data_IF_202388570223
#
_entry.id   IF_202388570223
#
_cell.length_a   1.000
_cell.length_b   1.000
_cell.length_c   1.000
_cell.angle_alpha   90.00
_cell.angle_beta   90.00
_cell.angle_gamma   90.00
#
_symmetry.space_group_name_H-M   'P 1'
#
loop_
_entity.id
_entity.type
_entity.pdbx_description
1 polymer ?
#
# COMPACT_ATOMS: atom_id res chain seq x y z
N UNK A 1 22.02 20.99 29.70
CA UNK A 1 21.03 19.64 29.31
C UNK A 1 22.32 18.15 29.11
N UNK A 2 22.74 18.80 28.00
CA UNK A 2 23.55 17.48 27.70
C UNK A 2 25.31 17.04 28.53
N UNK A 3 25.63 18.54 29.24
CA UNK A 3 26.62 18.05 30.14
C UNK A 3 25.54 17.87 32.05
N UNK A 4 24.48 17.45 32.26
CA UNK A 4 23.79 16.81 33.11
C UNK A 4 23.57 15.12 32.85
N UNK A 5 24.08 14.98 31.66
CA UNK A 5 23.97 13.42 31.45
C UNK A 5 24.92 12.72 31.40
N UNK A 6 24.83 11.27 32.40
CA UNK A 6 25.83 10.41 32.81
C UNK A 6 26.74 10.35 31.46
N UNK A 7 28.34 10.52 32.08
CA UNK A 7 29.28 10.46 30.80
C UNK A 7 29.00 8.91 30.27
N UNK A 8 28.98 7.84 30.53
CA UNK A 8 28.56 6.07 30.57
C UNK A 8 27.24 6.11 29.70
N UNK A 9 26.27 7.02 30.11
CA UNK A 9 25.15 6.64 29.15
C UNK A 9 25.35 7.20 28.03
N UNK A 10 25.99 9.00 27.84
CA UNK A 10 26.15 9.50 26.12
C UNK A 10 27.26 8.62 25.84
N UNK A 11 28.27 7.49 26.11
CA UNK A 11 28.74 6.84 25.33
C UNK A 11 28.36 5.47 25.04
N UNK A 12 27.59 4.91 25.77
CA UNK A 12 26.32 3.89 25.19
C UNK A 12 25.36 4.12 24.14
N UNK A 13 24.75 5.71 24.63
CA UNK A 13 23.84 6.25 23.37
C UNK A 13 24.95 6.19 22.08
N UNK A 14 25.89 7.21 21.64
CA UNK A 14 26.73 7.02 21.13
C UNK A 14 27.15 5.51 20.10
N UNK A 15 27.05 4.41 21.09
CA UNK A 15 27.00 3.65 20.14
C UNK A 15 25.60 3.11 19.94
N UNK A 16 24.61 3.01 20.44
CA UNK A 16 23.01 2.58 20.22
C UNK A 16 22.39 2.84 18.79
N UNK A 17 22.91 4.35 19.22
CA UNK A 17 22.18 5.45 17.93
C UNK A 17 22.48 4.77 16.40
N UNK A 18 23.96 4.62 16.57
CA UNK A 18 24.64 4.02 14.89
C UNK A 18 23.78 2.46 14.49
N UNK A 19 24.30 1.84 15.87
CA UNK A 19 23.73 0.15 15.66
C UNK A 19 22.39 0.62 15.47
N UNK A 20 21.36 1.23 15.30
CA UNK A 20 20.13 0.95 15.04
C UNK A 20 19.73 1.83 13.47
N UNK A 21 20.04 2.71 13.35
CA UNK A 21 19.70 3.92 12.59
C UNK A 21 20.93 3.99 11.47
N UNK A 22 22.35 3.41 11.41
CA UNK A 22 23.06 3.52 10.58
C UNK A 22 22.41 2.74 9.15
N UNK A 23 22.72 3.67 8.23
CA UNK A 23 21.74 3.35 6.32
C UNK A 23 22.27 1.81 6.49
N UNK A 24 23.20 1.27 7.06
CA UNK A 24 23.50 -0.47 6.64
C UNK A 24 22.30 -1.13 7.58
N UNK A 25 22.24 -0.84 8.95
CA UNK A 25 21.04 -1.32 9.44
C UNK A 25 19.66 -1.25 9.66
N UNK A 26 19.13 -0.50 8.45
CA UNK A 26 18.00 0.16 8.75
C UNK A 26 16.89 -1.11 8.12
N UNK A 27 15.95 -1.50 8.61
CA UNK A 27 15.35 -2.56 7.93
C UNK A 27 14.16 -2.09 7.59
N UNK A 28 13.70 -2.40 6.13
CA UNK A 28 12.45 -2.29 5.49
C UNK A 28 11.45 -2.92 6.17
N UNK A 29 10.52 -2.24 6.56
CA UNK A 29 9.26 -2.92 6.85
C UNK A 29 8.83 -3.71 5.78
N UNK A 30 7.90 -4.79 6.57
CA UNK A 30 7.41 -6.01 5.99
C UNK A 30 6.50 -6.30 6.62
N UNK A 31 5.13 -6.33 5.67
CA UNK A 31 3.65 -7.13 6.26
C UNK A 31 3.54 -8.43 5.65
N UNK A 32 3.65 -9.26 6.05
CA UNK A 32 2.83 -10.46 4.85
C UNK A 32 4.45 -10.73 4.42
N UNK A 33 5.37 -10.65 5.10
CA UNK A 33 6.50 -11.04 3.91
C UNK A 33 7.49 -9.97 3.10
N UNK A 34 6.41 -8.97 2.62
CA UNK A 34 6.24 -7.89 1.68
C UNK A 34 6.59 -6.68 1.85
N UNK A 35 7.79 -6.45 1.01
CA UNK A 35 8.17 -4.44 2.07
C UNK A 35 6.92 -4.00 0.81
N UNK A 36 6.98 -2.85 2.52
CA UNK A 36 6.21 -1.86 2.28
C UNK A 36 6.29 -0.29 1.85
N UNK A 37 5.31 0.34 0.84
CA UNK A 37 5.89 1.81 0.82
C UNK A 37 5.18 2.36 2.11
N UNK A 38 5.45 3.88 1.90
CA UNK A 38 5.06 4.49 2.52
C UNK A 38 3.59 5.27 2.58
N UNK A 39 3.02 5.12 1.56
CA UNK A 39 1.54 5.17 0.83
C UNK A 39 0.91 3.67 1.55
N UNK A 40 1.51 2.56 1.20
CA UNK A 40 0.96 2.02 1.88
C UNK A 40 0.79 1.42 3.10
N UNK A 41 1.92 2.24 4.16
CA UNK A 41 1.92 1.89 5.55
C UNK A 41 0.75 2.89 5.86
N UNK A 42 0.46 3.68 5.14
CA UNK A 42 -0.41 4.56 5.83
C UNK A 42 -1.47 4.17 5.58
N UNK A 43 -2.10 3.54 4.44
CA UNK A 43 -3.11 2.39 4.66
C UNK A 43 -3.54 1.84 5.86
N UNK A 44 -2.50 1.06 6.42
CA UNK A 44 -2.32 -0.02 7.26
C UNK A 44 -2.84 0.79 8.40
N UNK A 45 -2.06 1.96 8.87
CA UNK A 45 -2.36 2.67 10.18
C UNK A 45 -3.54 2.95 10.08
N UNK A 46 -4.31 3.55 8.92
CA UNK A 46 -5.94 3.84 9.12
C UNK A 46 -7.11 2.60 9.32
N UNK A 47 -6.53 1.44 8.99
CA UNK A 47 -7.10 -0.03 8.53
C UNK A 47 -7.18 -0.01 10.31
N UNK A 48 -6.18 -0.34 11.03
CA UNK A 48 -5.64 -0.38 12.54
C UNK A 48 -6.23 0.38 13.77
N UNK A 49 -6.05 1.75 12.99
CA UNK A 49 -6.69 2.46 13.95
C UNK A 49 -8.16 2.32 13.71
N UNK A 50 -9.02 2.01 12.65
CA UNK A 50 -10.46 2.56 12.88
C UNK A 50 -10.49 0.58 13.90
N UNK A 51 -10.10 -0.57 13.46
CA UNK A 51 -10.75 -1.40 14.58
C UNK A 51 -10.17 -1.31 15.89
N UNK A 52 -9.55 -0.64 16.44
CA UNK A 52 -8.87 0.09 17.87
C UNK A 52 -10.21 1.18 18.66
N UNK A 53 -10.79 2.19 17.38
CA UNK A 53 -11.67 2.82 17.89
C UNK A 53 -12.87 2.59 18.93
N UNK A 54 -12.84 1.19 18.81
CA UNK A 54 -14.06 0.76 19.76
C UNK A 54 -13.25 0.42 21.30
N UNK A 55 -13.89 0.19 21.92
CA UNK A 55 -13.68 0.16 23.70
C UNK A 55 -12.95 -1.41 24.39
N UNK A 56 -13.30 -2.19 23.20
CA UNK A 56 -12.52 -3.32 23.07
C UNK A 56 -11.32 -3.43 22.76
N UNK A 57 -10.22 -4.58 22.37
CA UNK A 57 -9.49 -4.70 21.93
C UNK A 57 -10.24 -6.03 20.95
N UNK A 58 -9.99 -5.81 19.66
CA UNK A 58 -10.67 -6.65 18.54
C UNK A 58 -9.84 -7.88 18.72
N UNK A 59 -10.41 -9.09 18.44
CA UNK A 59 -9.89 -10.37 18.52
C UNK A 59 -8.95 -10.82 17.27
N UNK A 60 -7.66 -11.50 17.74
CA UNK A 60 -6.95 -11.70 16.17
C UNK A 60 -7.38 -12.28 15.16
N UNK A 61 -8.57 -12.49 15.57
CA UNK A 61 -9.69 -13.03 13.73
C UNK A 61 -9.55 -11.46 13.31
N UNK A 62 -10.43 -10.92 14.31
CA UNK A 62 -10.49 -9.84 13.56
C UNK A 62 -9.71 -8.71 12.88
N UNK A 63 -8.38 -8.76 14.10
CA UNK A 63 -7.38 -8.40 13.16
C UNK A 63 -6.44 -8.77 11.71
N UNK A 64 -6.63 -10.15 11.77
CA UNK A 64 -6.19 -10.35 10.62
C UNK A 64 -7.49 -10.12 9.40
N UNK A 65 -8.41 -10.31 9.68
CA UNK A 65 -9.33 -9.61 8.47
C UNK A 65 -9.01 -8.10 8.46
N UNK A 66 -9.06 -7.07 9.37
CA UNK A 66 -8.23 -5.79 8.50
C UNK A 66 -7.29 -5.67 8.05
N UNK A 67 -6.61 -6.76 8.71
CA UNK A 67 -5.29 -6.75 7.42
C UNK A 67 -5.29 -7.37 6.38
N UNK A 68 -5.63 -7.93 6.27
CA UNK A 68 -6.54 -8.88 4.53
C UNK A 68 -7.53 -7.20 4.36
N UNK A 69 -8.26 -6.94 4.68
CA UNK A 69 -8.85 -5.50 4.01
C UNK A 69 -8.00 -4.35 3.91
N UNK A 70 -6.88 -4.13 4.60
CA UNK A 70 -5.92 -3.00 4.32
C UNK A 70 -4.65 -3.74 3.23
N UNK A 71 -4.38 -5.02 2.80
CA UNK A 71 -4.22 -5.50 2.09
C UNK A 71 -4.61 -5.31 0.51
N UNK A 72 -5.87 -5.50 0.21
CA UNK A 72 -7.08 -5.37 -0.53
C UNK A 72 -7.06 -3.92 -1.15
N UNK A 73 -7.13 -3.13 0.03
CA UNK A 73 -7.13 -1.60 -0.78
C UNK A 73 -6.27 -1.08 -0.92
N UNK A 74 -4.92 -1.53 -0.50
CA UNK A 74 -3.70 -0.96 -1.18
C UNK A 74 -3.40 -1.49 -2.56
N UNK A 75 -4.11 -2.91 -2.80
CA UNK A 75 -3.58 -3.37 -4.25
C UNK A 75 -4.91 -2.46 -5.06
N UNK A 76 -5.77 -2.14 -4.61
CA UNK A 76 -7.15 -1.58 -5.32
C UNK A 76 -6.38 0.40 -5.95
N UNK A 77 -5.43 0.59 -4.65
CA UNK A 77 -5.06 2.05 -5.09
C UNK A 77 -3.87 1.40 -5.71
N UNK A 78 -3.25 0.76 -5.60
CA UNK A 78 -1.74 0.71 -6.33
C UNK A 78 -2.33 0.38 -7.99
N UNK A 79 -3.26 -0.81 -8.37
CA UNK A 79 -3.95 -1.15 -9.82
C UNK A 79 -4.66 0.25 -10.44
N UNK A 80 -5.24 0.62 -9.41
CA UNK A 80 -5.92 2.20 -10.52
C UNK A 80 -4.82 3.10 -10.29
N UNK A 81 -3.88 3.53 -9.70
CA UNK A 81 -2.70 4.24 -10.02
C UNK A 81 -1.74 3.72 -11.47
N UNK A 82 -1.88 2.74 -11.03
CA UNK A 82 -1.34 1.84 -12.58
C UNK A 82 -2.24 2.29 -13.56
N UNK A 83 -3.43 2.17 -13.58
CA UNK A 83 -4.33 2.40 -14.76
C UNK A 83 -4.77 4.07 -15.24
N UNK A 84 -4.48 5.26 -14.11
CA UNK A 84 -4.52 6.59 -14.30
C UNK A 84 -2.73 6.63 -15.04
N UNK A 85 -1.75 5.76 -14.58
CA UNK A 85 -0.47 6.65 -15.12
C UNK A 85 -0.63 6.57 -16.83
N UNK A 86 -0.78 5.20 -17.34
CA UNK A 86 -0.86 4.78 -18.62
C UNK A 86 -1.93 5.45 -19.32
N UNK A 87 -3.05 5.87 -18.96
CA UNK A 87 -4.21 6.62 -19.61
C UNK A 87 -3.88 7.88 -19.76
N UNK A 88 -2.92 7.94 -18.67
CA UNK A 88 -1.91 9.76 -19.02
C UNK A 88 -1.40 9.61 -19.76
N UNK A 89 -0.44 8.65 -20.28
CA UNK A 89 0.43 8.19 -21.41
C UNK A 89 -0.18 8.70 -23.04
N UNK A 90 -0.94 8.04 -22.89
CA UNK A 90 -2.28 7.87 -24.30
C UNK A 90 -2.88 9.27 -24.28
N UNK A 91 -3.34 9.36 -23.23
CA UNK A 91 -4.89 10.79 -23.60
C UNK A 91 -4.34 12.04 -22.40
N UNK A 92 -3.53 11.77 -21.90
CA UNK A 92 -3.57 13.10 -21.13
C UNK A 92 -3.04 14.45 -22.14
N UNK A 93 -2.43 15.48 -20.93
CA UNK A 93 -2.40 17.02 -22.12
C UNK A 93 -1.76 17.28 -22.79
N UNK A 94 -0.25 16.77 -23.04
CA UNK A 94 0.36 16.60 -24.10
C UNK A 94 -0.04 15.56 -24.96
N UNK A 95 -1.02 14.42 -25.30
CA UNK A 95 -0.68 13.61 -25.87
C UNK A 95 -1.31 14.23 -27.59
N UNK A 96 -1.08 13.34 -28.80
CA UNK A 96 -2.33 13.66 -29.86
C UNK A 96 -3.02 13.45 -29.73
N UNK A 97 -4.27 13.93 -30.40
CA UNK A 97 -6.02 13.74 -30.39
C UNK A 97 -5.42 12.25 -31.26
N UNK A 98 -6.74 11.33 -30.45
CA UNK A 98 -6.87 10.24 -30.85
C UNK A 98 -8.17 9.67 -31.54
N UNK A 99 -8.78 8.88 -32.14
CA UNK A 99 -10.38 8.99 -31.84
C UNK A 99 -10.99 7.80 -31.01
N UNK A 100 -12.56 7.89 -30.66
CA UNK A 100 -13.18 7.20 -29.93
C UNK A 100 -12.80 5.73 -29.63
N UNK A 101 -12.35 4.86 -31.03
CA UNK A 101 -12.35 3.32 -30.69
C UNK A 101 -10.76 3.49 -30.62
N UNK A 102 -9.85 4.30 -30.54
CA UNK A 102 -8.65 4.05 -30.36
C UNK A 102 -8.39 3.79 -29.03
N UNK A 103 -8.94 4.87 -28.36
CA UNK A 103 -9.13 5.31 -26.84
C UNK A 103 -9.54 4.11 -26.23
N UNK A 104 -10.91 3.76 -26.39
CA UNK A 104 -11.71 2.39 -26.01
C UNK A 104 -10.77 1.13 -26.15
N UNK A 105 -10.17 0.98 -27.18
CA UNK A 105 -9.22 0.13 -27.04
C UNK A 105 -7.32 -0.22 -25.95
N UNK A 106 -7.24 1.43 -26.30
CA UNK A 106 -6.40 1.03 -24.84
C UNK A 106 -6.93 1.22 -23.66
N UNK A 107 -8.31 1.94 -22.91
CA UNK A 107 -8.84 1.94 -21.97
C UNK A 107 -8.93 0.12 -21.42
N UNK A 108 -9.33 -0.79 -22.51
CA UNK A 108 -9.76 -1.83 -22.29
C UNK A 108 -8.32 -2.28 -21.86
N UNK A 109 -7.12 -2.15 -22.67
CA UNK A 109 -6.14 -2.56 -22.37
C UNK A 109 -4.99 -2.11 -21.11
N UNK A 110 -5.31 -1.25 -20.75
CA UNK A 110 -4.75 -0.66 -19.33
C UNK A 110 -5.74 -0.93 -18.41
N UNK A 111 -6.89 -1.25 -18.10
CA UNK A 111 -7.84 -2.16 -17.38
C UNK A 111 -7.47 -3.30 -16.89
N UNK A 112 -6.98 -4.27 -18.45
CA UNK A 112 -6.94 -5.45 -17.68
C UNK A 112 -6.02 -6.09 -17.64
N UNK A 113 -4.62 -4.98 -17.63
CA UNK A 113 -3.39 -4.94 -16.76
C UNK A 113 -3.70 -4.01 -15.64
N UNK A 114 -4.55 -3.43 -15.08
CA UNK A 114 -4.93 -2.97 -13.75
C UNK A 114 -5.33 -4.00 -13.01
N UNK A 115 -6.13 -5.14 -13.22
CA UNK A 115 -7.14 -6.00 -12.82
C UNK A 115 -6.09 -6.87 -12.67
N UNK A 116 -4.87 -7.21 -14.26
CA UNK A 116 -4.25 -8.39 -13.63
C UNK A 116 -3.10 -8.39 -12.39
N UNK A 117 -2.74 -6.62 -12.43
CA UNK A 117 -1.98 -6.00 -11.54
C UNK A 117 -2.33 -6.34 -9.78
N UNK A 118 -3.90 -5.80 -9.96
CA UNK A 118 -4.69 -6.16 -8.64
C UNK A 118 -4.23 -7.81 -8.15
N UNK A 119 -4.79 -9.02 -9.43
CA UNK A 119 -4.53 -10.50 -8.95
C UNK A 119 -3.59 -11.18 -8.69
N UNK A 120 -2.80 -10.75 -9.09
CA UNK A 120 -1.18 -11.33 -9.23
C UNK A 120 -0.70 -10.87 -7.46
N UNK A 121 -1.17 -9.82 -6.99
CA UNK A 121 -0.40 -8.69 -5.51
C UNK A 121 -0.74 -10.08 -4.21
N UNK A 122 -0.17 -10.27 -3.70
CA UNK A 122 -0.72 -11.24 -2.58
C UNK A 122 -1.31 -10.52 -1.65
N UNK A 123 -2.17 -10.95 -1.34
CA UNK A 123 -2.97 -10.73 -0.06
C UNK A 123 -3.57 -11.56 0.55
N UNK A 124 -3.74 -11.41 1.80
CA UNK A 124 -4.63 -12.16 2.84
C UNK A 124 -6.00 -12.19 2.85
N UNK A 125 -6.80 -13.37 3.05
CA UNK A 125 -8.26 -13.84 2.86
C UNK A 125 -8.77 -14.62 2.01
N UNK A 126 -7.61 -14.79 1.24
CA UNK A 126 -7.87 -15.48 0.00
C UNK A 126 -8.78 -15.09 -1.33
N UNK A 127 -9.37 -15.54 -2.43
CA UNK A 127 -9.74 -15.33 -3.57
C UNK A 127 -10.80 -14.54 -3.41
N UNK A 128 -12.20 -15.09 -2.37
CA UNK A 128 -13.16 -14.77 -2.05
C UNK A 128 -13.18 -13.12 -1.86
N UNK A 129 -12.59 -13.29 -0.51
CA UNK A 129 -12.48 -12.22 -0.26
C UNK A 129 -12.27 -11.27 -0.94
N UNK A 130 -11.45 -11.19 -1.69
CA UNK A 130 -10.66 -10.46 -2.86
C UNK A 130 -11.82 -9.93 -3.80
N UNK A 131 -12.46 -10.90 -3.84
CA UNK A 131 -13.83 -10.30 -5.19
C UNK A 131 -14.43 -8.72 -5.50
N UNK A 132 -15.06 -8.48 -4.11
CA UNK A 132 -15.59 -7.25 -3.73
C UNK A 132 -14.59 -5.96 -4.21
N UNK A 133 -13.33 -6.64 -3.37
CA UNK A 133 -12.42 -5.11 -3.88
C UNK A 133 -12.14 -5.06 -5.55
N UNK A 134 -11.91 -5.85 -6.08
CA UNK A 134 -11.82 -5.88 -7.69
C UNK A 134 -12.67 -6.06 -8.32
N UNK A 135 -14.42 -5.91 -7.42
CA UNK A 135 -15.56 -5.28 -8.19
C UNK A 135 -15.72 -3.65 -8.16
N UNK A 136 -14.83 -3.31 -7.23
CA UNK A 136 -14.23 -2.08 -6.67
C UNK A 136 -13.50 -1.03 -7.49
N UNK A 137 -12.47 -2.11 -7.91
CA UNK A 137 -11.31 -1.56 -8.47
C UNK A 137 -12.04 -1.24 -10.16
N UNK A 138 -13.07 -2.61 -10.55
CA UNK A 138 -13.77 -2.12 -11.53
C UNK A 138 -14.71 -0.99 -12.03
N UNK A 139 -15.68 -0.81 -10.85
CA UNK A 139 -15.97 -0.06 -10.81
C UNK A 139 -15.69 1.49 -10.32
N UNK A 140 -14.37 1.38 -9.82
CA UNK A 140 -13.61 2.74 -10.01
C UNK A 140 -12.61 3.15 -11.21
N UNK A 141 -12.91 2.50 -12.24
CA UNK A 141 -11.94 2.67 -13.71
C UNK A 141 -12.84 3.01 -14.59
N UNK A 142 -14.13 2.13 -14.55
CA UNK A 142 -15.29 2.44 -15.42
C UNK A 142 -15.88 3.76 -15.71
#
# INVERSE_FOLDING_TARGET
>A
MFSEIELEFQQQLRSLVPRLLDGRNLVMKKINGHEITCRELLEYFRAYINIFQGEELPEPKSMLLATAEANNLAAVSSAKAHYVRQMEEVCGGDAPYMSSNDLSEHHEHCHNDAVRLFKSTRKMGGAEFSLQFLERLDCEIE
#
